data_IF_832604703084
#
_entry.id   IF_832604703084
#
_cell.length_a   1.000
_cell.length_b   1.000
_cell.length_c   1.000
_cell.angle_alpha   90.00
_cell.angle_beta   90.00
_cell.angle_gamma   90.00
#
_symmetry.space_group_name_H-M   'P 1'
#
loop_
_entity.id
_entity.type
_entity.pdbx_description
1 polymer ?
#
# COMPACT_ATOMS: atom_id res chain seq x y z
N UNK A 1 13.41 -10.27 23.20
CA UNK A 1 11.64 -9.54 23.71
C UNK A 1 12.45 -8.12 23.98
N UNK A 2 12.13 -7.20 23.20
CA UNK A 2 11.49 -5.84 23.96
C UNK A 2 10.23 -5.29 23.24
N UNK A 3 9.50 -5.46 24.38
CA UNK A 3 8.04 -4.62 24.53
C UNK A 3 8.59 -3.13 24.74
N UNK A 4 7.93 -2.93 23.43
CA UNK A 4 8.35 -1.20 23.56
C UNK A 4 6.70 -1.22 22.98
N UNK A 5 6.01 -0.40 24.57
CA UNK A 5 5.11 0.44 24.67
C UNK A 5 4.05 1.01 23.36
N UNK A 6 3.05 0.95 22.85
CA UNK A 6 2.51 1.90 21.84
C UNK A 6 1.95 2.62 22.21
N UNK A 7 2.73 3.91 22.81
CA UNK A 7 1.88 5.24 22.24
C UNK A 7 0.78 5.60 22.09
N UNK A 8 -0.47 5.86 22.77
CA UNK A 8 -1.29 6.73 21.81
C UNK A 8 -0.54 7.51 21.45
N UNK A 9 -0.43 7.72 19.94
CA UNK A 9 -0.36 8.78 18.97
C UNK A 9 0.72 8.42 18.10
N UNK A 10 1.73 7.32 17.80
CA UNK A 10 2.66 7.63 15.97
C UNK A 10 1.66 7.04 15.09
N UNK A 11 1.46 8.60 14.41
CA UNK A 11 1.34 7.76 12.96
C UNK A 11 2.18 7.24 12.83
N UNK A 12 1.80 5.88 12.18
CA UNK A 12 2.89 5.24 11.32
C UNK A 12 2.36 5.57 9.92
N UNK A 13 3.69 5.98 9.13
CA UNK A 13 3.25 6.12 7.84
C UNK A 13 2.83 5.65 7.03
N UNK A 14 1.82 5.52 5.88
CA UNK A 14 1.11 4.58 5.66
C UNK A 14 1.91 4.03 4.25
N UNK A 15 2.31 2.80 4.48
CA UNK A 15 3.01 1.96 3.12
C UNK A 15 2.13 1.85 1.80
N UNK A 16 3.63 2.28 0.92
CA UNK A 16 3.26 2.28 -0.47
C UNK A 16 3.34 1.46 -1.11
N UNK A 17 1.88 1.47 -1.83
CA UNK A 17 2.40 0.34 -2.93
C UNK A 17 2.70 0.58 -3.87
N UNK A 18 2.29 1.86 -4.99
CA UNK A 18 2.93 2.88 -5.90
C UNK A 18 3.36 4.29 -5.83
N UNK A 19 4.40 4.81 -6.52
CA UNK A 19 4.79 5.74 -6.40
C UNK A 19 5.16 6.11 -7.76
N UNK A 20 4.79 7.25 -8.21
CA UNK A 20 4.71 7.79 -10.24
C UNK A 20 4.66 9.21 -9.84
N UNK A 21 6.14 9.77 -10.66
CA UNK A 21 6.73 11.20 -10.90
C UNK A 21 5.32 11.70 -11.69
N UNK A 22 4.74 12.64 -11.95
CA UNK A 22 4.03 12.95 -12.96
C UNK A 22 4.79 14.19 -13.80
N UNK A 23 4.53 14.71 -14.82
CA UNK A 23 5.13 15.50 -15.83
C UNK A 23 5.62 17.07 -14.78
N UNK A 24 4.78 17.46 -14.43
CA UNK A 24 4.80 18.62 -13.58
C UNK A 24 5.85 18.65 -12.60
N UNK A 25 6.63 17.36 -11.92
CA UNK A 25 7.46 16.68 -10.42
C UNK A 25 6.81 16.79 -9.65
N UNK A 26 5.64 16.56 -9.53
CA UNK A 26 4.92 16.19 -8.80
C UNK A 26 4.63 14.38 -8.12
N UNK A 27 4.65 14.12 -7.25
CA UNK A 27 4.39 12.83 -6.68
C UNK A 27 3.13 12.30 -6.56
N UNK A 28 2.46 11.48 -7.56
CA UNK A 28 1.01 10.50 -7.05
C UNK A 28 1.72 8.85 -6.45
N UNK A 29 1.09 9.25 -4.99
CA UNK A 29 1.38 7.85 -4.03
C UNK A 29 -0.18 7.23 -4.35
N UNK A 30 -0.09 5.89 -4.40
CA UNK A 30 -1.06 4.69 -3.91
C UNK A 30 -0.87 4.34 -2.65
N UNK A 31 -1.46 4.50 -1.47
CA UNK A 31 -1.50 3.36 -0.50
C UNK A 31 -1.64 2.07 -0.67
N UNK A 32 -0.71 1.22 0.37
CA UNK A 32 -0.95 -0.24 -0.06
C UNK A 32 -2.19 -0.64 0.41
N UNK A 33 -2.96 0.00 1.41
CA UNK A 33 -3.97 -0.76 2.32
C UNK A 33 -4.96 -0.03 1.39
N UNK A 34 -5.53 1.10 0.24
CA UNK A 34 -6.04 1.21 -0.50
C UNK A 34 -6.01 0.97 -1.80
N UNK A 35 -4.98 0.19 -2.12
CA UNK A 35 -4.75 -0.53 -3.19
C UNK A 35 -4.63 -2.14 -3.14
N UNK A 36 -4.78 -2.74 -2.43
CA UNK A 36 -4.73 -4.20 -1.60
C UNK A 36 -6.40 -4.34 -2.05
N UNK A 37 -7.04 -3.20 -0.88
CA UNK A 37 -8.54 -3.75 -0.89
C UNK A 37 -9.28 -3.70 -2.63
N UNK A 38 -9.05 -2.24 -3.18
CA UNK A 38 -9.10 -1.99 -4.47
C UNK A 38 -9.30 -3.46 -5.47
N UNK A 39 -8.02 -4.06 -5.20
CA UNK A 39 -7.38 -5.12 -6.28
C UNK A 39 -8.38 -6.66 -5.40
N UNK A 40 -8.50 -6.53 -4.45
CA UNK A 40 -9.64 -7.48 -3.60
C UNK A 40 -10.74 -7.65 -4.25
N UNK A 41 -11.43 -6.08 -4.38
CA UNK A 41 -12.62 -6.11 -4.43
C UNK A 41 -12.74 -6.64 -5.92
N UNK A 42 -12.04 -6.29 -7.08
CA UNK A 42 -11.57 -6.24 -8.75
C UNK A 42 -11.70 -7.76 -8.64
N UNK A 43 -10.56 -8.33 -7.89
CA UNK A 43 -10.52 -10.21 -8.69
C UNK A 43 -11.60 -11.02 -7.56
N UNK A 44 -12.20 -10.33 -6.30
CA UNK A 44 -13.54 -11.31 -6.35
C UNK A 44 -14.73 -10.66 -7.47
N UNK A 45 -15.27 -9.86 -7.99
CA UNK A 45 -15.73 -9.56 -9.08
C UNK A 45 -15.75 -10.19 -10.11
N UNK A 46 -14.57 -10.48 -10.75
CA UNK A 46 -14.01 -11.32 -11.73
C UNK A 46 -14.25 -12.89 -11.40
N UNK A 47 -13.95 -13.52 -10.15
CA UNK A 47 -14.03 -14.88 -9.61
C UNK A 47 -15.17 -14.95 -9.21
N UNK A 48 -16.17 -14.47 -9.05
CA UNK A 48 -17.83 -14.39 -9.03
C UNK A 48 -18.09 -15.22 -10.32
N UNK A 49 -18.24 -14.81 -11.40
CA UNK A 49 -18.71 -15.65 -12.48
C UNK A 49 -18.47 -17.23 -11.96
N UNK A 50 -16.96 -17.37 -11.63
CA UNK A 50 -16.91 -19.17 -11.52
C UNK A 50 -17.58 -19.37 -10.00
N UNK A 51 -18.13 -18.61 -9.33
CA UNK A 51 -18.54 -18.48 -7.79
C UNK A 51 -17.54 -18.43 -6.88
N UNK A 52 -16.42 -18.18 -7.38
CA UNK A 52 -15.19 -18.17 -6.75
C UNK A 52 -14.86 -16.96 -6.01
N UNK A 53 -15.63 -15.37 -5.64
CA UNK A 53 -15.69 -14.53 -5.29
C UNK A 53 -14.71 -14.31 -4.02
N UNK A 54 -15.25 -15.15 -3.31
CA UNK A 54 -14.26 -14.84 -2.13
C UNK A 54 -12.70 -15.54 -1.68
N UNK A 55 -12.37 -16.30 -2.60
CA UNK A 55 -11.29 -16.70 -2.74
C UNK A 55 -10.68 -15.64 -4.09
N UNK A 56 -10.83 -15.11 -4.39
CA UNK A 56 -10.95 -14.31 -5.83
C UNK A 56 -10.34 -12.75 -4.65
N UNK A 57 -11.25 -12.77 -3.82
CA UNK A 57 -10.48 -11.41 -2.97
C UNK A 57 -9.41 -11.33 -2.10
N UNK A 58 -9.47 -13.19 -1.46
CA UNK A 58 -8.23 -13.02 -0.70
C UNK A 58 -7.05 -13.15 -0.93
N UNK A 59 -7.20 -13.44 -2.56
CA UNK A 59 -5.82 -13.69 -3.31
C UNK A 59 -5.02 -12.28 -4.07
N UNK A 60 -6.28 -11.25 -4.18
CA UNK A 60 -6.15 -9.89 -4.38
C UNK A 60 -5.75 -9.07 -3.28
N UNK A 61 -6.14 -9.13 -2.00
CA UNK A 61 -5.76 -8.89 -0.89
C UNK A 61 -4.25 -9.76 -0.55
N UNK A 62 -3.92 -10.33 -0.67
CA UNK A 62 -2.95 -10.95 -0.23
C UNK A 62 -1.53 -10.75 -1.62
N UNK A 63 -1.82 -10.65 -2.52
CA UNK A 63 -1.14 -10.73 -3.38
C UNK A 63 0.20 -9.56 -3.18
N UNK A 64 0.28 -9.00 -2.52
CA UNK A 64 1.55 -7.17 -2.74
C UNK A 64 1.36 -7.04 -1.38
N UNK A 65 0.94 -8.06 -0.22
CA UNK A 65 1.32 -7.81 1.02
C UNK A 65 2.84 -8.11 1.58
N UNK A 66 3.80 -8.14 1.31
CA UNK A 66 5.08 -8.08 1.07
C UNK A 66 5.77 -6.81 1.14
N UNK A 67 5.08 -5.53 0.49
CA UNK A 67 5.29 -4.63 -0.30
C UNK A 67 5.12 -3.66 1.47
N UNK A 68 4.93 -4.30 2.83
CA UNK A 68 4.40 -3.52 4.10
C UNK A 68 6.08 -3.58 4.19
N UNK A 69 6.78 -4.71 4.05
CA UNK A 69 8.06 -5.02 4.83
C UNK A 69 8.95 -3.44 4.53
N UNK A 70 9.72 -3.72 5.75
CA UNK A 70 11.00 -2.70 5.09
C UNK A 70 11.82 -2.13 4.34
N UNK A 71 12.13 -3.48 3.93
CA UNK A 71 13.15 -3.31 2.75
C UNK A 71 12.32 -2.93 2.00
N UNK A 72 10.83 -3.32 1.15
CA UNK A 72 10.75 -3.03 0.24
C UNK A 72 9.91 -1.32 0.07
N UNK A 73 9.46 -1.51 1.16
CA UNK A 73 9.41 0.22 1.33
C UNK A 73 10.75 0.92 1.12
N UNK A 74 11.70 0.96 1.69
CA UNK A 74 13.14 1.65 1.52
C UNK A 74 13.23 1.54 -0.55
N UNK A 75 13.25 0.20 -1.13
CA UNK A 75 13.72 -0.05 -2.49
C UNK A 75 12.77 0.67 -3.25
N UNK A 76 10.85 1.10 -2.69
CA UNK A 76 9.64 1.82 -3.78
C UNK A 76 10.57 3.17 -3.49
N UNK A 77 11.08 3.79 -2.13
CA UNK A 77 11.26 4.80 -2.06
C UNK A 77 12.55 5.35 -2.52
N UNK A 78 13.54 4.61 -2.74
CA UNK A 78 14.95 4.98 -3.70
C UNK A 78 14.39 4.82 -4.77
N UNK A 79 13.92 4.20 -5.77
CA UNK A 79 13.30 3.94 -6.90
C UNK A 79 12.51 5.03 -7.38
N UNK A 80 12.33 5.61 -6.84
CA UNK A 80 11.63 7.28 -6.99
C UNK A 80 12.46 8.66 -6.60
N UNK A 81 13.71 8.01 -6.25
CA UNK A 81 14.43 9.67 -6.25
C UNK A 81 13.93 10.23 -5.07
N UNK A 82 13.30 9.70 -3.77
CA UNK A 82 13.25 10.46 -2.56
C UNK A 82 11.98 11.30 -3.01
N UNK A 83 10.69 10.35 -2.87
CA UNK A 83 9.90 11.16 -3.41
C UNK A 83 9.30 12.09 -1.85
N UNK A 84 9.27 13.08 -2.05
CA UNK A 84 9.07 13.98 -1.07
C UNK A 84 7.43 13.64 -0.40
N UNK A 85 7.30 12.64 0.32
CA UNK A 85 5.90 12.22 0.89
C UNK A 85 5.90 12.89 1.85
N UNK A 86 4.58 13.68 2.06
CA UNK A 86 4.27 14.57 3.05
C UNK A 86 3.33 13.71 3.63
N UNK A 87 2.83 13.67 4.88
CA UNK A 87 1.21 12.71 5.27
C UNK A 87 0.49 13.23 5.02
N UNK A 88 -0.67 13.18 5.03
CA UNK A 88 -1.78 13.61 4.77
C UNK A 88 -2.31 14.81 5.62
N UNK A 89 -1.64 15.14 6.73
CA UNK A 89 -2.11 16.09 7.45
C UNK A 89 -1.33 16.88 7.58
N UNK A 90 -0.37 17.44 6.85
CA UNK A 90 0.27 18.57 6.42
C UNK A 90 0.17 19.16 4.80
N UNK A 91 -1.14 19.00 4.27
CA UNK A 91 -1.39 19.14 2.83
C UNK A 91 -2.45 20.05 2.80
#
# INVERSE_FOLDING_TARGET
MRNEELRCGEYRKPALAHVRRNDDGSFAIHELEEHLRAVGDLAGEFASTFGHAEWGQLAGLWHDLGKDSLPFQNYIVRRNERAAWRPRAEQ
#
